data_IF_791142984760
#
_entry.id   IF_791142984760
#
_cell.length_a   1.000
_cell.length_b   1.000
_cell.length_c   1.000
_cell.angle_alpha   90.00
_cell.angle_beta   90.00
_cell.angle_gamma   90.00
#
_symmetry.space_group_name_H-M   'P 1'
#
loop_
_entity.id
_entity.type
_entity.pdbx_description
1 polymer ?
#
# COMPACT_ATOMS: atom_id res chain seq x y z
N UNK A 1 35.26 -12.76 -15.10
CA UNK A 1 34.27 -12.46 -15.19
C UNK A 1 33.41 -11.54 -15.05
N UNK A 2 33.52 -11.27 -14.95
CA UNK A 2 32.37 -10.43 -14.40
C UNK A 2 31.45 -10.96 -14.98
N UNK A 3 31.30 -10.88 -14.65
CA UNK A 3 30.24 -10.85 -14.91
C UNK A 3 29.11 -9.96 -15.17
N UNK A 4 28.91 -9.57 -15.52
CA UNK A 4 28.22 -9.15 -15.90
C UNK A 4 27.09 -9.15 -15.81
N UNK A 5 26.01 -9.28 -14.82
CA UNK A 5 25.55 -9.74 -14.29
C UNK A 5 24.74 -8.79 -14.69
N UNK A 6 23.34 -8.72 -15.61
CA UNK A 6 22.64 -8.13 -15.91
C UNK A 6 22.03 -7.65 -15.02
N UNK A 7 21.91 -6.48 -14.99
CA UNK A 7 20.75 -6.41 -13.60
C UNK A 7 19.51 -5.83 -14.04
N UNK A 8 18.70 -6.00 -13.34
CA UNK A 8 17.30 -5.46 -13.04
C UNK A 8 17.35 -4.12 -13.46
N UNK A 9 16.35 -3.31 -14.09
CA UNK A 9 16.08 -2.50 -13.84
C UNK A 9 16.21 -1.94 -12.27
N UNK A 10 16.87 -0.84 -11.66
CA UNK A 10 16.81 -0.58 -10.54
C UNK A 10 15.84 -0.02 -9.59
N UNK A 11 15.33 -0.39 -8.68
CA UNK A 11 14.26 -0.04 -8.17
C UNK A 11 14.25 1.29 -7.82
N UNK A 12 13.37 2.43 -7.59
CA UNK A 12 13.38 3.65 -6.71
C UNK A 12 12.32 3.67 -5.72
N UNK A 13 13.05 3.45 -4.31
CA UNK A 13 12.16 4.00 -3.74
C UNK A 13 11.39 5.05 -3.34
N UNK A 14 10.36 5.41 -3.36
CA UNK A 14 9.65 6.51 -2.96
C UNK A 14 10.08 6.83 -1.25
N UNK A 15 9.55 8.05 -0.68
CA UNK A 15 10.20 8.29 0.49
C UNK A 15 8.92 7.58 1.59
N UNK A 16 9.06 6.93 2.17
CA UNK A 16 8.21 6.81 3.39
C UNK A 16 8.98 7.02 4.55
N UNK A 17 7.82 7.11 5.78
CA UNK A 17 8.20 7.11 7.00
C UNK A 17 8.76 6.12 7.93
N UNK A 18 9.11 6.15 8.75
CA UNK A 18 9.60 5.04 10.06
C UNK A 18 8.37 4.84 10.73
N UNK A 19 7.86 3.90 10.61
CA UNK A 19 6.56 3.57 11.04
C UNK A 19 6.69 3.44 13.07
N UNK A 20 8.00 3.52 13.56
CA UNK A 20 7.86 3.89 14.73
C UNK A 20 7.95 5.05 15.45
N UNK A 21 7.62 6.23 14.20
CA UNK A 21 6.97 7.03 14.64
C UNK A 21 5.83 7.73 14.10
N UNK A 22 5.35 6.95 13.21
CA UNK A 22 3.94 7.03 13.00
C UNK A 22 2.48 6.75 14.09
N UNK A 23 1.78 7.72 14.80
CA UNK A 23 0.72 7.26 15.69
C UNK A 23 -0.22 6.75 15.06
N UNK A 24 -0.82 5.51 16.08
CA UNK A 24 -1.98 4.83 15.00
C UNK A 24 -3.13 5.76 14.57
N UNK A 25 -3.49 6.80 14.74
CA UNK A 25 -4.36 7.45 14.50
C UNK A 25 -4.48 8.06 12.91
N UNK A 26 -2.88 8.30 12.70
CA UNK A 26 -2.93 8.18 11.17
C UNK A 26 -3.26 6.83 10.39
N UNK A 27 -3.05 6.04 10.87
CA UNK A 27 -3.18 4.43 9.84
C UNK A 27 -4.87 4.52 10.28
N UNK A 28 -5.25 4.69 11.27
CA UNK A 28 -7.27 4.19 10.93
C UNK A 28 -7.29 5.48 9.81
N UNK A 29 -6.64 6.62 10.25
CA UNK A 29 -7.43 7.83 9.05
C UNK A 29 -7.27 7.31 7.51
N UNK A 30 -5.82 6.51 7.44
CA UNK A 30 -5.67 6.07 5.83
C UNK A 30 -6.39 5.30 5.34
N UNK A 31 -6.96 4.06 6.61
CA UNK A 31 -7.50 3.19 6.35
C UNK A 31 -8.94 3.17 6.24
N UNK A 32 -9.66 4.01 7.37
CA UNK A 32 -10.82 4.51 7.11
C UNK A 32 -11.59 5.13 6.30
N UNK A 33 -10.98 5.45 5.30
CA UNK A 33 -11.23 5.79 3.39
C UNK A 33 -11.62 4.56 2.38
N UNK A 34 -12.91 4.31 1.94
CA UNK A 34 -13.38 2.70 1.19
C UNK A 34 -12.38 2.77 -0.12
N UNK A 35 -11.64 3.45 -0.72
CA UNK A 35 -11.20 3.15 -1.59
C UNK A 35 -9.68 2.96 -1.19
N UNK A 36 -9.62 3.64 0.05
CA UNK A 36 -7.79 3.10 -0.02
C UNK A 36 -7.94 1.73 0.94
N UNK A 37 -9.11 1.19 1.69
CA UNK A 37 -9.31 0.32 2.44
C UNK A 37 -9.23 -0.43 1.26
N UNK A 38 -10.35 -0.26 0.08
CA UNK A 38 -9.86 -1.74 -0.91
C UNK A 38 -8.51 -1.82 -1.47
N UNK A 39 -7.83 -0.78 -1.56
CA UNK A 39 -6.64 -0.72 -1.79
C UNK A 39 -5.52 -1.52 -1.18
N UNK A 40 -5.55 -1.77 0.03
CA UNK A 40 -4.80 -2.66 1.18
C UNK A 40 -5.26 -4.05 1.41
N UNK A 41 -6.48 -4.35 0.85
CA UNK A 41 -7.18 -5.27 0.74
C UNK A 41 -6.82 -6.24 -0.77
N UNK A 42 -6.71 -5.74 -1.70
CA UNK A 42 -6.10 -5.93 -2.65
C UNK A 42 -4.60 -6.33 -2.92
N UNK A 43 -4.23 -5.73 -2.06
CA UNK A 43 -2.18 -5.72 -1.53
C UNK A 43 -2.53 -7.01 -0.58
N UNK A 44 -3.22 -7.01 0.31
CA UNK A 44 -3.08 -8.29 1.27
C UNK A 44 -3.69 -9.51 0.37
N UNK A 45 -4.52 -9.73 -0.49
CA UNK A 45 -5.04 -10.74 -1.22
C UNK A 45 -3.61 -10.90 -2.52
N UNK A 46 -2.95 -10.29 -3.09
CA UNK A 46 -2.10 -10.76 -3.81
C UNK A 46 -1.00 -11.13 -3.51
N UNK A 47 -0.64 -10.33 -1.88
CA UNK A 47 0.43 -11.07 -1.58
C UNK A 47 1.92 -10.97 -1.74
N UNK A 48 1.94 -9.68 -2.60
CA UNK A 48 2.87 -9.08 -3.52
C UNK A 48 2.74 -7.90 -3.93
N UNK A 49 3.95 -7.00 -4.56
CA UNK A 49 3.88 -5.53 -4.66
C UNK A 49 2.69 -5.22 -6.02
N UNK A 50 2.01 -4.65 -6.86
CA UNK A 50 1.34 -4.42 -7.74
C UNK A 50 1.23 -2.82 -8.22
N UNK A 51 1.43 -2.93 -9.63
CA UNK A 51 1.58 -1.88 -10.28
C UNK A 51 0.35 -0.65 -10.23
N UNK A 52 0.44 0.39 -9.80
CA UNK A 52 -0.79 1.08 -9.11
C UNK A 52 -1.60 1.36 -10.53
N UNK A 53 -1.84 1.26 -11.77
CA UNK A 53 -2.57 0.99 -12.59
C UNK A 53 -3.55 -0.16 -12.46
N UNK A 54 -2.58 -1.20 -12.09
CA UNK A 54 -3.96 -2.37 -11.88
C UNK A 54 -4.87 -2.50 -11.11
N UNK A 55 -5.27 -1.76 -10.38
CA UNK A 55 -6.02 -1.51 -8.94
C UNK A 55 -7.50 -1.69 -9.68
N UNK A 56 -7.38 -1.02 -10.87
CA UNK A 56 -8.90 -1.04 -11.59
C UNK A 56 -10.20 0.65 -10.97
N UNK A 57 -9.19 1.15 -10.11
CA UNK A 57 -9.71 2.74 -9.66
C UNK A 57 -10.89 3.36 -10.33
N UNK A 58 -11.89 3.60 -10.22
CA UNK A 58 -12.75 4.21 -11.15
C UNK A 58 -12.70 5.58 -10.37
N UNK A 59 -11.48 6.34 -10.28
CA UNK A 59 -11.55 7.54 -9.93
C UNK A 59 -10.25 8.15 -11.03
N UNK A 60 -10.80 9.64 -11.41
CA UNK A 60 -9.59 10.26 -11.48
C UNK A 60 -7.93 10.26 -11.60
N UNK A 61 -7.36 9.91 -12.49
CA UNK A 61 -5.57 9.56 -11.80
C UNK A 61 -5.17 10.57 -10.65
N UNK A 62 -5.18 11.93 -10.77
CA UNK A 62 -5.44 12.80 -9.75
C UNK A 62 -6.04 12.19 -8.39
N UNK A 63 -6.74 12.27 -8.47
CA UNK A 63 -7.37 11.46 -7.21
C UNK A 63 -6.99 10.45 -6.60
N UNK A 64 -7.01 9.02 -7.40
CA UNK A 64 -5.96 7.67 -7.29
C UNK A 64 -4.36 8.22 -6.50
N UNK A 65 -3.90 8.99 -6.80
CA UNK A 65 -2.50 9.40 -7.05
C UNK A 65 -2.28 9.80 -5.50
N UNK A 66 -3.48 10.63 -4.90
CA UNK A 66 -3.53 11.00 -4.10
C UNK A 66 -3.52 10.09 -2.58
N UNK A 67 -4.54 9.28 -3.13
CA UNK A 67 -5.07 8.49 -2.42
C UNK A 67 -3.68 7.25 -1.89
N UNK A 68 -3.09 6.97 -2.86
CA UNK A 68 -1.64 6.08 -2.61
C UNK A 68 -0.43 7.10 -2.16
N UNK A 69 -0.78 8.15 -2.05
CA UNK A 69 0.27 8.95 -1.57
C UNK A 69 -0.24 9.07 0.34
N UNK A 70 -1.66 9.02 0.82
CA UNK A 70 -2.15 9.05 2.11
C UNK A 70 -1.83 7.98 2.37
N UNK A 71 -1.80 6.81 1.80
CA UNK A 71 -1.34 5.51 2.14
C UNK A 71 0.43 5.55 2.54
N UNK A 72 0.85 6.00 1.67
CA UNK A 72 2.62 5.79 1.86
C UNK A 72 2.70 6.71 2.93
N UNK A 73 2.59 7.91 2.85
CA UNK A 73 2.54 8.98 4.26
C UNK A 73 2.32 8.52 5.55
N UNK A 74 1.40 7.67 5.80
CA UNK A 74 0.55 6.82 6.89
C UNK A 74 1.88 5.95 7.25
N UNK A 75 3.06 5.65 6.57
CA UNK A 75 2.97 4.14 6.67
C UNK A 75 2.26 3.02 6.60
N UNK A 76 1.36 3.09 5.63
CA UNK A 76 0.78 1.69 5.53
C UNK A 76 1.20 0.61 4.28
N UNK A 77 1.34 1.61 3.54
CA UNK A 77 2.16 0.94 1.88
C UNK A 77 3.48 1.69 2.18
N UNK A 78 4.45 1.02 0.98
CA UNK A 78 5.55 1.49 0.60
C UNK A 78 5.77 1.37 -1.03
N UNK A 79 6.11 2.54 -1.53
CA UNK A 79 6.05 2.60 -3.37
C UNK A 79 7.12 2.62 -4.05
N UNK A 80 7.55 1.89 -5.09
CA UNK A 80 9.15 2.34 -5.96
C UNK A 80 8.78 2.49 -7.19
N UNK A 81 9.55 2.92 -7.71
CA UNK A 81 9.39 2.84 -8.96
C UNK A 81 10.37 1.61 -10.19
N UNK A 82 10.10 1.25 -11.37
CA UNK A 82 10.58 0.44 -11.99
C UNK A 82 10.54 0.39 -13.27
N UNK A 83 11.22 0.61 -13.80
CA UNK A 83 10.95 1.67 -14.90
C UNK A 83 10.42 2.59 -15.55
N UNK A 84 9.14 2.42 -16.21
CA UNK A 84 8.03 3.73 -16.15
C UNK A 84 7.25 3.52 -15.15
N UNK A 85 6.67 2.27 -14.17
CA UNK A 85 5.89 1.33 -13.92
C UNK A 85 6.28 2.26 -12.05
N UNK A 86 4.88 2.36 -11.49
CA UNK A 86 4.84 2.77 -9.77
C UNK A 86 4.26 1.29 -9.12
N UNK A 87 5.18 1.20 -8.34
CA UNK A 87 4.55 -0.37 -7.64
C UNK A 87 4.16 0.35 -6.17
N UNK A 88 3.24 -0.59 -5.73
CA UNK A 88 2.85 -0.60 -4.31
C UNK A 88 2.58 -2.10 -3.51
N UNK A 89 3.14 -1.49 -2.16
CA UNK A 89 3.48 -2.63 -1.60
C UNK A 89 2.80 -2.47 -0.24
N UNK A 90 2.27 -3.81 0.31
CA UNK A 90 1.91 -3.20 2.04
C UNK A 90 2.77 -3.32 2.61
N UNK A 91 3.13 -2.65 3.22
CA UNK A 91 4.13 -2.91 5.00
C UNK A 91 3.41 -3.96 6.08
N UNK A 92 3.14 -5.22 5.76
CA UNK A 92 2.55 -6.11 6.59
C UNK A 92 3.21 -6.70 7.78
N UNK A 93 4.58 -6.80 7.16
CA UNK A 93 5.39 -7.45 8.69
C UNK A 93 5.46 -6.15 9.69
N UNK A 94 6.08 -4.69 8.99
CA UNK A 94 5.93 -4.06 9.97
C UNK A 94 4.91 -3.51 10.60
N UNK A 95 3.65 -3.07 9.99
CA UNK A 95 2.71 -3.08 10.47
C UNK A 95 2.08 -3.80 11.93
N UNK A 96 2.30 -4.87 11.43
CA UNK A 96 2.13 -5.82 12.37
C UNK A 96 3.28 -5.95 13.95
N UNK A 97 4.27 -5.59 13.70
CA UNK A 97 5.30 -5.14 14.81
C UNK A 97 5.02 -4.20 15.10
N UNK A 98 4.52 -2.96 14.54
CA UNK A 98 4.12 -1.72 15.39
C UNK A 98 2.61 -1.93 16.02
N UNK A 99 1.78 -2.36 15.56
CA UNK A 99 0.19 -2.27 16.14
C UNK A 99 0.03 -3.56 15.98
N UNK A 100 0.20 -4.60 16.63
CA UNK A 100 -0.32 -6.08 16.36
C UNK A 100 -1.65 -6.35 16.65
N UNK A 101 -2.10 -7.05 15.55
CA UNK A 101 -3.46 -7.95 15.27
C UNK A 101 -4.45 -6.47 14.93
N UNK A 102 -3.81 -5.14 14.33
CA UNK A 102 -4.76 -4.31 14.09
C UNK A 102 -5.23 -4.03 12.30
N UNK A 103 -3.93 -4.65 11.49
CA UNK A 103 -4.42 -4.60 10.34
C UNK A 103 -4.98 -6.37 9.93
N UNK A 104 -4.74 -6.91 11.00
CA UNK A 104 -5.52 -8.90 10.96
C UNK A 104 -6.84 -8.61 10.94
N UNK A 105 -7.52 -7.65 11.72
CA UNK A 105 -8.93 -7.85 13.01
C UNK A 105 -9.27 -6.61 10.98
N UNK A 106 -8.69 -5.45 10.96
CA UNK A 106 -9.36 -4.67 9.68
C UNK A 106 -10.34 -5.55 8.77
N UNK A 107 -8.85 -6.48 8.31
CA UNK A 107 -8.91 -7.17 7.25
C UNK A 107 -9.76 -8.08 7.13
N UNK A 108 -9.80 -8.93 7.71
CA UNK A 108 -10.93 -9.66 8.43
C UNK A 108 -12.48 -9.39 8.74
N UNK A 109 -12.90 -8.15 8.91
CA UNK A 109 -13.80 -7.43 8.81
C UNK A 109 -14.96 -7.51 7.71
N UNK A 110 -15.85 -8.09 7.84
CA UNK A 110 -16.66 -8.35 6.41
C UNK A 110 -17.42 -6.94 5.93
N UNK A 111 -17.88 -6.46 5.05
CA UNK A 111 -18.45 -5.35 4.69
C UNK A 111 -19.87 -5.85 5.09
N UNK A 112 -20.95 -5.16 5.31
CA UNK A 112 -22.63 -5.63 4.75
C UNK A 112 -22.86 -5.68 3.50
N UNK A 113 -23.52 -6.53 3.62
CA UNK A 113 -24.34 -6.51 2.09
C UNK A 113 -24.90 -5.08 1.76
N UNK A 114 -24.94 -5.08 0.31
CA UNK A 114 -25.05 -3.64 -0.32
C UNK A 114 -26.69 -3.80 -0.01
N UNK A 115 -26.98 -2.67 0.12
CA UNK A 115 -28.66 -2.34 0.56
C UNK A 115 -29.37 -2.46 -0.68
N UNK A 116 -30.29 -2.97 -1.38
CA UNK A 116 -30.91 -3.12 -2.37
C UNK A 116 -32.21 -1.96 -2.75
#
# INVERSE_FOLDING_TARGET
MSTHVRRAPAKKALPHPDLREIPVHLVLRALGEPLRLGIVRSLARAGRPMNCSSFGLSVSKSTSTYHFKVLRESGVISQFEEGTSRYSELRETELEQRFPGLLTAILAAEEPAAAE
#
